data_IF_484756095186
#
_entry.id   IF_484756095186
#
_cell.length_a   1.000
_cell.length_b   1.000
_cell.length_c   1.000
_cell.angle_alpha   90.00
_cell.angle_beta   90.00
_cell.angle_gamma   90.00
#
_symmetry.space_group_name_H-M   'P 1'
#
loop_
_entity.id
_entity.type
_entity.pdbx_description
1 polymer ?
#
# COMPACT_ATOMS: atom_id res chain seq x y z
N UNK A 1 12.92 12.90 -20.80
CA UNK A 1 13.52 13.46 -19.29
C UNK A 1 11.86 13.58 -18.57
N UNK A 2 11.38 12.79 -17.94
CA UNK A 2 10.11 13.14 -17.19
C UNK A 2 10.61 13.76 -15.62
N UNK A 3 10.58 14.76 -15.14
CA UNK A 3 10.97 15.58 -13.46
C UNK A 3 9.77 15.53 -12.71
N UNK A 4 9.69 14.59 -11.81
CA UNK A 4 8.55 14.84 -10.74
C UNK A 4 9.42 15.28 -9.68
N UNK A 5 8.36 15.59 -8.44
CA UNK A 5 8.67 16.55 -7.28
C UNK A 5 8.21 16.03 -6.17
N UNK A 6 8.40 15.47 -5.00
CA UNK A 6 7.97 15.23 -4.11
C UNK A 6 7.92 16.66 -3.55
N UNK A 7 6.23 16.98 -2.53
CA UNK A 7 5.44 18.35 -2.15
C UNK A 7 5.73 17.87 -0.39
N UNK A 8 6.59 18.52 0.15
CA UNK A 8 6.86 18.65 1.90
C UNK A 8 6.64 19.87 2.37
N UNK A 9 6.23 19.34 3.51
CA UNK A 9 5.47 20.55 4.27
C UNK A 9 6.15 20.10 6.03
N UNK A 10 6.47 21.10 6.85
CA UNK A 10 6.93 20.75 8.07
C UNK A 10 6.54 21.28 9.00
N UNK A 11 5.92 20.75 9.94
CA UNK A 11 5.55 21.87 10.79
C UNK A 11 6.35 21.60 12.45
N UNK A 12 7.05 22.47 13.28
CA UNK A 12 7.75 22.74 14.15
C UNK A 12 7.05 23.03 15.40
N UNK A 13 6.85 22.37 16.02
CA UNK A 13 6.13 22.03 17.48
C UNK A 13 7.07 22.56 18.22
N UNK A 14 8.54 22.45 18.50
CA UNK A 14 9.94 22.77 19.32
C UNK A 14 10.00 21.36 19.52
N UNK A 15 9.85 19.94 19.01
CA UNK A 15 9.78 19.04 19.85
C UNK A 15 11.03 18.72 19.28
N UNK A 16 11.50 17.24 20.04
CA UNK A 16 13.05 16.30 19.55
C UNK A 16 12.84 15.52 18.52
N UNK A 17 11.54 14.94 18.50
CA UNK A 17 11.26 14.21 17.42
C UNK A 17 10.15 14.54 16.69
N UNK A 18 9.80 13.53 15.44
CA UNK A 18 9.68 14.02 14.03
C UNK A 18 9.02 12.77 13.57
N UNK A 19 7.01 12.89 13.13
CA UNK A 19 6.98 11.95 12.72
C UNK A 19 6.62 12.14 11.40
N UNK A 20 6.80 11.40 10.49
CA UNK A 20 6.55 12.11 8.79
C UNK A 20 5.12 11.11 8.64
N UNK A 21 4.41 11.56 7.93
CA UNK A 21 2.93 11.32 7.23
C UNK A 21 3.27 11.77 5.98
N UNK A 22 2.70 10.19 4.84
CA UNK A 22 2.96 10.64 3.96
C UNK A 22 2.03 9.53 3.05
N UNK A 23 1.96 10.40 1.70
CA UNK A 23 1.08 9.03 0.67
C UNK A 23 1.85 9.71 -0.81
N UNK A 24 1.23 9.02 -1.84
CA UNK A 24 1.52 9.38 -2.97
C UNK A 24 0.49 10.36 -3.59
N UNK A 25 0.89 11.02 -4.64
CA UNK A 25 0.13 12.12 -5.35
C UNK A 25 0.00 11.58 -6.65
N UNK A 26 0.37 11.00 -7.21
CA UNK A 26 0.53 10.63 -8.91
C UNK A 26 -0.30 9.18 -9.24
N UNK A 27 -0.52 9.18 -9.98
CA UNK A 27 -1.19 7.79 -10.44
C UNK A 27 -1.03 7.60 -12.27
N UNK A 28 -1.70 6.95 -12.21
CA UNK A 28 -1.32 6.32 -14.07
C UNK A 28 -1.87 6.79 -15.34
N UNK A 29 -2.59 8.03 -14.82
CA UNK A 29 -2.68 9.15 -15.97
C UNK A 29 -3.55 8.64 -17.31
N UNK A 30 -2.92 8.88 -18.35
CA UNK A 30 -3.39 8.07 -19.40
C UNK A 30 -3.28 6.79 -19.85
N UNK A 31 -2.64 5.98 -18.61
CA UNK A 31 -2.59 4.42 -19.05
C UNK A 31 -2.23 4.26 -19.57
N UNK A 32 -0.44 4.81 -20.21
CA UNK A 32 0.45 4.79 -20.84
C UNK A 32 1.64 3.80 -20.53
N UNK A 33 1.83 3.67 -18.97
CA UNK A 33 2.81 2.64 -18.57
C UNK A 33 2.71 1.22 -18.20
N UNK A 34 1.13 1.17 -18.96
CA UNK A 34 1.01 -0.45 -18.98
C UNK A 34 1.01 -0.82 -17.37
N UNK A 35 -0.19 -0.11 -16.53
CA UNK A 35 -0.25 -0.39 -14.74
C UNK A 35 -1.56 -0.44 -15.19
N UNK A 36 -2.01 0.01 -16.03
CA UNK A 36 -3.36 -0.47 -16.07
C UNK A 36 -4.37 -1.72 -15.99
N UNK A 37 -5.28 -1.88 -15.42
CA UNK A 37 -6.03 -3.02 -15.35
C UNK A 37 -7.42 -3.12 -16.41
N UNK A 38 -7.51 -1.68 -16.97
CA UNK A 38 -8.94 -1.59 -17.98
C UNK A 38 -8.36 -2.48 -19.29
N UNK A 39 -9.25 -3.02 -19.54
CA UNK A 39 -9.32 -3.76 -20.77
C UNK A 39 -8.64 -3.05 -21.85
N UNK A 40 -8.89 -1.93 -21.81
CA UNK A 40 -8.99 -0.69 -23.19
C UNK A 40 -8.69 0.83 -22.58
N UNK A 41 -7.04 1.03 -21.68
CA UNK A 41 -6.53 2.08 -20.97
C UNK A 41 -6.81 2.79 -22.19
N UNK A 42 -6.18 3.05 -23.33
CA UNK A 42 -5.35 4.02 -23.97
C UNK A 42 -6.56 5.29 -24.32
N UNK A 43 -5.87 6.67 -24.43
CA UNK A 43 -7.39 7.75 -24.12
C UNK A 43 -7.86 7.67 -23.16
N UNK A 44 -7.58 7.03 -21.88
CA UNK A 44 -8.46 7.20 -20.73
C UNK A 44 -8.10 8.16 -19.65
N UNK A 45 -8.44 8.48 -19.16
CA UNK A 45 -7.85 9.03 -17.65
C UNK A 45 -7.97 8.15 -16.43
N UNK A 46 -7.39 7.68 -15.94
CA UNK A 46 -7.16 7.50 -14.85
C UNK A 46 -7.24 8.45 -13.54
N UNK A 47 -8.45 8.29 -13.05
CA UNK A 47 -8.80 9.39 -12.02
C UNK A 47 -7.98 9.50 -10.46
N UNK A 48 -7.94 8.02 -9.95
CA UNK A 48 -7.14 7.72 -8.99
C UNK A 48 -7.47 8.49 -7.57
N UNK A 49 -9.02 8.44 -7.62
CA UNK A 49 -9.43 8.86 -6.53
C UNK A 49 -9.28 8.20 -5.70
N UNK A 50 -9.55 7.19 -5.10
CA UNK A 50 -8.71 5.99 -3.66
C UNK A 50 -7.51 5.94 -4.12
N UNK A 51 -6.97 5.96 -5.19
CA UNK A 51 -5.20 5.25 -5.21
C UNK A 51 -4.93 6.01 -6.31
N UNK A 52 -4.38 7.62 -5.69
CA UNK A 52 -4.36 7.33 -4.15
C UNK A 52 -4.38 8.38 -4.03
N UNK A 53 -5.82 9.66 -4.25
CA UNK A 53 -6.04 10.82 -3.69
C UNK A 53 -6.51 10.86 -2.27
N UNK A 54 -6.81 9.67 -2.38
CA UNK A 54 -7.31 9.69 -0.82
C UNK A 54 -6.20 9.55 0.21
N UNK A 55 -5.33 9.12 -0.32
CA UNK A 55 -3.92 8.97 1.02
C UNK A 55 -3.91 10.56 1.13
N UNK A 56 -3.42 11.39 -0.48
CA UNK A 56 -3.37 12.84 -0.60
C UNK A 56 -3.75 13.53 0.31
N UNK A 57 -5.48 13.50 0.20
CA UNK A 57 -6.03 14.38 1.07
C UNK A 57 -5.47 13.68 2.67
N UNK A 58 -5.66 12.56 3.21
CA UNK A 58 -5.49 12.76 4.59
C UNK A 58 -4.18 12.82 5.21
N UNK A 59 -3.20 13.35 4.25
CA UNK A 59 -1.87 14.03 4.67
C UNK A 59 -2.10 15.44 4.77
N UNK A 60 -3.19 16.25 3.75
CA UNK A 60 -3.62 17.19 3.70
C UNK A 60 -4.22 18.05 5.24
N UNK A 61 -5.59 16.72 5.51
CA UNK A 61 -6.06 17.24 6.15
C UNK A 61 -5.15 16.64 8.10
N UNK A 62 -4.76 15.99 7.78
CA UNK A 62 -3.49 15.60 8.98
C UNK A 62 -3.08 16.97 9.06
N UNK A 63 -1.88 17.10 7.96
CA UNK A 63 -1.35 18.73 8.18
C UNK A 63 -2.26 19.85 8.70
N UNK A 64 -3.79 20.02 8.43
CA UNK A 64 -4.36 21.15 8.68
C UNK A 64 -4.70 20.58 10.33
N UNK A 65 -5.02 20.01 10.66
CA UNK A 65 -5.21 19.27 11.93
C UNK A 65 -3.97 20.00 13.16
N UNK A 66 -2.95 19.26 12.65
CA UNK A 66 -2.30 19.49 13.61
C UNK A 66 -1.14 20.59 13.46
N UNK A 67 -1.57 21.61 12.34
CA UNK A 67 -1.62 23.00 12.26
C UNK A 67 -2.29 24.17 13.16
N UNK A 68 -3.63 23.78 13.64
CA UNK A 68 -4.70 24.29 14.33
C UNK A 68 -4.85 24.08 15.44
N UNK A 69 -4.79 22.36 15.91
CA UNK A 69 -5.04 22.05 17.05
C UNK A 69 -4.19 22.90 18.26
N UNK A 70 -4.86 22.63 19.92
CA UNK A 70 -4.56 23.05 21.28
C UNK A 70 -4.94 21.90 22.14
N UNK A 71 -4.09 21.39 22.70
CA UNK A 71 -2.36 22.09 23.13
C UNK A 71 -1.23 21.36 21.71
N UNK A 72 -0.66 22.05 21.60
CA UNK A 72 0.16 21.31 20.73
C UNK A 72 1.36 19.64 21.04
N UNK A 73 1.17 18.79 20.03
CA UNK A 73 1.12 17.79 20.49
C UNK A 73 3.19 17.31 20.56
N UNK A 74 3.45 16.64 20.89
CA UNK A 74 4.98 16.87 21.68
C UNK A 74 5.73 16.19 20.18
N UNK A 75 5.63 16.27 19.16
CA UNK A 75 5.93 15.66 17.76
C UNK A 75 6.51 16.92 16.86
N UNK A 76 7.37 17.07 16.26
CA UNK A 76 7.30 17.80 15.00
C UNK A 76 6.52 16.99 13.82
N UNK A 77 6.11 17.69 12.65
CA UNK A 77 5.12 17.09 11.88
C UNK A 77 6.63 16.89 10.44
N UNK A 78 6.27 16.02 9.61
CA UNK A 78 6.71 16.11 8.15
C UNK A 78 5.88 15.19 7.30
N UNK A 79 4.88 16.28 6.61
CA UNK A 79 3.84 15.80 5.70
C UNK A 79 4.64 15.81 4.22
N UNK A 80 4.38 14.49 3.45
CA UNK A 80 4.86 14.13 2.34
C UNK A 80 3.96 13.60 1.09
N UNK A 81 3.77 14.57 0.33
CA UNK A 81 3.34 13.79 -1.37
C UNK A 81 4.18 13.47 -1.97
N UNK A 82 4.34 11.89 -1.87
CA UNK A 82 5.06 11.14 -2.60
C UNK A 82 5.22 11.53 -4.47
N UNK A 83 5.91 11.42 -5.14
CA UNK A 83 5.73 11.15 -6.73
C UNK A 83 6.47 9.85 -7.16
N UNK A 84 5.72 9.40 -8.53
CA UNK A 84 6.46 8.40 -9.22
C UNK A 84 6.46 7.01 -8.03
N UNK A 85 5.68 6.88 -6.92
CA UNK A 85 5.12 5.59 -6.47
C UNK A 85 4.59 4.51 -7.47
N UNK A 86 4.03 4.80 -8.44
CA UNK A 86 3.26 3.64 -9.52
C UNK A 86 4.63 2.89 -10.76
N UNK A 87 5.51 3.98 -10.41
CA UNK A 87 6.87 3.81 -10.92
C UNK A 87 8.14 3.06 -10.72
N UNK A 88 7.68 2.76 -9.38
CA UNK A 88 8.17 1.94 -8.31
C UNK A 88 9.18 2.64 -7.05
N UNK A 89 8.25 3.83 -6.73
CA UNK A 89 8.39 4.20 -5.31
C UNK A 89 9.55 4.99 -5.32
N UNK A 90 9.85 6.04 -6.36
CA UNK A 90 11.17 6.80 -6.89
C UNK A 90 11.10 8.19 -5.78
N UNK A 91 10.21 9.11 -5.40
CA UNK A 91 10.15 9.74 -4.64
C UNK A 91 10.34 9.54 -3.04
N UNK A 92 9.41 8.54 -2.84
CA UNK A 92 9.97 8.05 -1.19
C UNK A 92 11.82 7.48 -1.33
N UNK A 93 12.16 6.72 -2.28
CA UNK A 93 13.05 6.09 -2.77
C UNK A 93 13.97 7.52 -2.39
N UNK A 94 13.80 8.41 -3.66
CA UNK A 94 15.02 9.84 -3.45
C UNK A 94 14.90 10.76 -2.27
N UNK A 95 13.52 11.06 -2.10
CA UNK A 95 13.52 11.64 -0.56
C UNK A 95 14.64 11.03 0.56
N UNK A 96 14.69 9.47 1.03
CA UNK A 96 14.90 9.04 1.98
C UNK A 96 16.72 8.44 1.25
N UNK A 97 17.40 8.61 0.23
CA UNK A 97 18.64 8.67 0.17
C UNK A 97 19.06 10.13 0.47
N UNK A 98 18.34 11.25 0.47
CA UNK A 98 18.81 12.96 0.52
C UNK A 98 17.44 13.29 1.11
N UNK A 99 17.38 13.37 2.52
CA UNK A 99 16.15 13.53 3.65
C UNK A 99 16.78 15.28 3.33
N UNK A 100 15.81 15.97 3.77
CA UNK A 100 15.59 17.04 3.82
C UNK A 100 15.66 17.60 5.50
N UNK A 101 16.07 16.35 6.22
CA UNK A 101 15.51 16.22 7.87
C UNK A 101 16.49 15.45 8.11
N UNK A 102 16.98 15.94 9.52
CA UNK A 102 17.52 13.99 10.21
C UNK A 102 16.95 13.52 10.33
N UNK A 103 17.14 12.30 9.73
CA UNK A 103 16.43 10.66 10.47
C UNK A 103 17.41 9.77 11.28
N UNK A 104 18.03 10.55 12.34
CA UNK A 104 18.16 10.39 13.50
C UNK A 104 17.12 10.91 14.47
N UNK A 105 16.00 11.88 14.02
CA UNK A 105 15.30 12.54 14.94
C UNK A 105 13.67 12.10 14.42
N UNK A 106 13.52 11.35 13.41
CA UNK A 106 12.13 10.43 13.06
C UNK A 106 12.25 9.67 14.38
N UNK A 107 11.11 9.63 14.49
CA UNK A 107 10.74 8.76 15.13
C UNK A 107 9.54 7.43 14.48
N UNK A 108 8.86 7.80 13.59
CA UNK A 108 8.23 7.20 12.95
C UNK A 108 7.81 7.35 11.52
N UNK A 109 7.30 6.92 10.54
CA UNK A 109 6.85 6.88 9.55
C UNK A 109 5.08 6.33 9.62
N UNK A 110 3.93 7.34 9.06
CA UNK A 110 2.79 6.70 8.72
C UNK A 110 2.66 6.60 7.56
N UNK A 111 2.05 5.87 6.12
CA UNK A 111 1.51 5.55 5.03
C UNK A 111 0.24 5.51 4.74
N UNK A 112 -0.32 6.16 4.38
CA UNK A 112 -1.51 6.38 3.52
C UNK A 112 -1.87 5.85 2.37
N UNK A 113 -2.32 4.84 2.07
CA UNK A 113 -2.32 4.37 0.15
C UNK A 113 -3.86 3.78 0.24
N UNK A 114 -4.66 4.13 -0.24
CA UNK A 114 -6.00 3.83 -0.73
C UNK A 114 -6.67 3.58 0.41
N UNK A 115 -7.21 4.67 1.41
CA UNK A 115 -7.80 4.57 2.43
C UNK A 115 -9.56 5.46 1.98
N UNK A 116 -9.73 5.58 0.71
CA UNK A 116 -11.22 6.11 1.05
C UNK A 116 -12.54 5.18 0.47
N UNK A 117 -12.29 4.40 0.11
CA UNK A 117 -12.80 2.50 0.34
C UNK A 117 -13.34 1.88 1.72
N UNK A 118 -13.37 2.45 2.28
CA UNK A 118 -13.97 1.39 3.97
C UNK A 118 -15.07 1.17 3.41
N UNK A 119 -15.18 -0.52 3.58
CA UNK A 119 -16.48 -0.52 3.41
C UNK A 119 -17.79 -0.26 4.74
N UNK A 120 -18.50 -0.06 4.88
CA UNK A 120 -19.33 0.28 5.99
C UNK A 120 -19.77 -1.35 6.73
N UNK A 121 -20.09 -2.64 6.02
CA UNK A 121 -20.21 -3.31 6.50
C UNK A 121 -19.44 -4.84 7.34
N UNK A 122 -17.97 -4.24 6.54
CA UNK A 122 -16.90 -5.23 7.01
C UNK A 122 -16.28 -3.90 8.17
N UNK A 123 -16.37 -2.81 7.88
CA UNK A 123 -15.22 -1.93 8.25
C UNK A 123 -13.65 -1.91 8.54
N UNK A 124 -13.49 -3.49 7.84
CA UNK A 124 -12.43 -3.71 7.37
C UNK A 124 -11.33 -2.59 7.10
N UNK A 125 -10.10 -2.64 8.00
CA UNK A 125 -8.57 -1.52 7.87
C UNK A 125 -7.82 -2.30 8.19
N UNK A 126 -6.67 -2.50 7.48
CA UNK A 126 -5.66 -3.27 7.20
C UNK A 126 -4.37 -2.00 7.28
N UNK A 127 -3.53 -2.85 8.52
CA UNK A 127 -2.18 -1.82 9.26
C UNK A 127 -0.87 -2.70 8.95
N UNK A 128 -0.50 -2.43 8.09
CA UNK A 128 0.83 -3.10 7.90
C UNK A 128 2.21 -2.77 8.52
N UNK A 129 2.92 -2.92 8.82
CA UNK A 129 4.43 -2.65 9.44
C UNK A 129 4.11 -2.79 11.10
N UNK A 130 3.03 -3.58 11.46
CA UNK A 130 2.72 -3.31 12.80
C UNK A 130 4.11 -4.52 13.83
N UNK A 131 4.99 -5.12 12.72
CA UNK A 131 6.10 -5.86 14.11
C UNK A 131 7.27 -4.99 13.67
N UNK A 132 7.21 -3.74 12.52
CA UNK A 132 8.36 -2.87 12.98
C UNK A 132 8.86 -2.04 14.27
N UNK A 133 7.84 -1.96 15.44
CA UNK A 133 8.18 -1.74 16.68
C UNK A 133 7.76 -2.28 17.36
N UNK A 134 8.19 -3.08 18.95
CA UNK A 134 7.73 -4.15 19.85
C UNK A 134 6.23 -3.07 20.39
N UNK A 135 6.35 -2.04 20.51
CA UNK A 135 4.78 -1.46 20.90
C UNK A 135 3.74 -1.20 19.97
N UNK A 136 3.59 -1.42 18.23
CA UNK A 136 3.03 -1.35 17.65
C UNK A 136 1.66 -2.19 18.36
N UNK A 137 1.37 -3.38 18.10
CA UNK A 137 0.59 -4.64 18.43
C UNK A 137 -0.18 -4.42 19.64
N UNK A 138 0.45 -3.94 20.91
CA UNK A 138 0.06 -3.23 22.18
C UNK A 138 -1.07 -2.40 21.96
N UNK A 139 -0.48 -1.24 21.70
CA UNK A 139 -0.82 0.14 21.75
C UNK A 139 -2.42 0.26 20.73
N UNK A 140 -2.28 -0.78 19.35
CA UNK A 140 -3.27 -1.33 18.28
C UNK A 140 -4.47 -1.39 19.14
N UNK A 141 -3.87 -2.45 20.17
CA UNK A 141 -5.21 -3.44 20.73
C UNK A 141 -5.74 -2.72 21.87
N UNK A 142 -5.13 -1.53 22.30
CA UNK A 142 -5.63 -0.78 23.42
C UNK A 142 -6.69 0.27 22.75
N UNK A 143 -6.53 0.79 21.03
CA UNK A 143 -7.12 1.97 20.96
C UNK A 143 -8.48 1.19 20.68
N UNK A 144 -9.68 1.64 21.21
CA UNK A 144 -11.15 1.52 20.76
C UNK A 144 -11.30 2.17 19.55
N UNK A 145 -11.74 1.01 18.25
CA UNK A 145 -12.62 1.22 16.94
C UNK A 145 -13.16 0.62 17.24
N UNK A 146 -14.52 0.79 16.00
CA UNK A 146 -15.01 -0.24 15.55
C UNK A 146 -14.83 -0.59 13.81
N UNK A 147 -13.11 -0.35 13.65
CA UNK A 147 -12.86 -0.98 12.78
C UNK A 147 -12.41 -2.86 13.47
N UNK A 148 -12.97 -3.75 12.07
CA UNK A 148 -12.15 -4.88 11.94
C UNK A 148 -10.83 -5.18 11.36
N UNK A 149 -9.86 -4.68 12.46
CA UNK A 149 -8.39 -4.30 12.05
C UNK A 149 -7.56 -5.76 11.57
N UNK A 150 -7.41 -5.50 10.80
CA UNK A 150 -5.94 -6.71 10.25
C UNK A 150 -4.51 -6.22 10.50
N UNK A 151 -3.93 -6.98 11.11
CA UNK A 151 -2.20 -6.06 11.62
C UNK A 151 -1.35 -7.50 10.44
N UNK A 152 -0.41 -6.70 9.53
CA UNK A 152 0.52 -7.40 9.28
C UNK A 152 2.03 -6.63 9.86
N UNK A 153 2.60 -7.84 10.24
CA UNK A 153 4.29 -7.52 10.55
C UNK A 153 5.07 -7.02 9.53
N UNK A 154 4.78 -7.25 8.02
CA UNK A 154 5.71 -6.00 7.32
C UNK A 154 6.38 -5.43 7.11
N UNK A 155 7.31 -4.59 7.01
CA UNK A 155 7.64 -3.54 7.13
C UNK A 155 8.19 -3.26 5.22
N UNK A 156 8.18 -4.17 4.46
CA UNK A 156 8.42 -3.86 3.53
C UNK A 156 7.09 -4.32 2.89
N UNK A 157 6.52 -3.59 1.64
CA UNK A 157 5.07 -3.73 1.33
C UNK A 157 5.20 -3.18 -0.12
N UNK A 158 3.74 -2.94 -0.68
CA UNK A 158 3.90 -2.30 -2.26
C UNK A 158 3.61 -0.99 -2.16
N UNK A 159 4.01 0.01 -1.11
CA UNK A 159 3.86 1.29 -0.91
C UNK A 159 4.91 1.80 -0.13
N UNK A 160 5.23 3.66 -0.11
CA UNK A 160 6.33 4.12 0.13
C UNK A 160 6.93 3.98 1.61
N UNK A 161 6.18 3.62 2.30
CA UNK A 161 6.40 3.26 3.61
C UNK A 161 7.94 2.30 3.81
N UNK A 162 7.93 1.09 2.84
CA UNK A 162 9.18 0.62 2.40
C UNK A 162 10.46 1.57 2.25
N UNK A 163 10.57 2.33 1.50
CA UNK A 163 11.76 3.21 1.74
C UNK A 163 12.20 3.68 3.33
N UNK A 164 11.43 4.31 4.10
CA UNK A 164 11.69 4.24 5.04
C UNK A 164 12.28 3.36 5.79
N UNK A 165 11.49 2.15 5.75
CA UNK A 165 11.41 0.90 6.83
C UNK A 165 13.27 0.65 6.10
N UNK A 166 13.77 0.67 5.34
CA UNK A 166 14.92 0.01 4.88
C UNK A 166 16.01 1.35 5.40
N UNK A 167 15.42 2.67 6.05
CA UNK A 167 16.15 2.65 6.83
C UNK A 167 16.26 2.93 8.04
N UNK A 168 15.63 1.97 8.79
CA UNK A 168 15.27 1.28 10.13
C UNK A 168 14.45 2.51 10.57
N UNK A 169 13.47 2.92 9.92
CA UNK A 169 12.99 3.53 10.60
C UNK A 169 11.25 2.82 11.01
N UNK A 170 10.79 2.64 12.24
CA UNK A 170 9.27 1.98 12.47
C UNK A 170 8.53 2.58 11.26
N UNK A 171 7.13 1.78 10.62
CA UNK A 171 6.47 2.43 10.06
C UNK A 171 5.17 1.39 10.20
N UNK A 172 4.20 2.48 10.07
CA UNK A 172 2.57 1.87 9.59
C UNK A 172 2.21 2.50 8.30
N UNK A 173 1.42 1.46 8.07
CA UNK A 173 0.71 1.82 6.43
C UNK A 173 -0.81 1.11 6.60
N UNK A 174 -1.43 2.54 6.30
CA UNK A 174 -2.67 2.13 6.33
C UNK A 174 -3.64 1.91 5.16
N UNK A 175 -4.61 0.71 4.86
CA UNK A 175 -4.52 0.65 3.69
C UNK A 175 -6.18 -0.09 4.04
N UNK A 176 -7.10 0.47 2.94
CA UNK A 176 -9.01 0.07 3.09
C UNK A 176 -9.02 -1.05 2.05
N UNK A 177 -8.52 -1.89 1.21
CA UNK A 177 -8.34 -2.93 0.55
C UNK A 177 -8.60 -2.68 -0.77
N UNK A 178 -8.20 -3.47 -1.44
CA UNK A 178 -8.95 -3.41 -2.91
C UNK A 178 -9.84 -3.56 -3.15
N UNK A 179 -10.17 -3.18 -4.43
CA UNK A 179 -11.73 -3.03 -5.26
C UNK A 179 -11.35 -3.30 -6.52
N UNK A 180 -12.92 -2.97 -7.29
CA UNK A 180 -12.89 -3.49 -8.69
C UNK A 180 -12.58 -2.41 -9.15
N UNK A 181 -12.26 -1.11 -9.54
CA UNK A 181 -11.82 0.01 -9.57
C UNK A 181 -10.29 0.22 -9.62
N UNK A 182 -9.64 -0.60 -9.06
CA UNK A 182 -8.25 -0.32 -8.70
C UNK A 182 -7.20 -0.26 -10.18
N UNK A 183 -6.70 0.76 -10.45
CA UNK A 183 -5.56 0.67 -11.42
C UNK A 183 -6.56 1.04 -12.50
N UNK A 184 -7.98 1.60 -12.80
CA UNK A 184 -8.80 1.58 -13.72
C UNK A 184 -9.22 3.18 -13.87
N UNK A 185 -9.50 3.12 -15.27
CA UNK A 185 -10.48 4.37 -15.35
C UNK A 185 -11.89 4.99 -14.11
N UNK A 186 -12.17 4.07 -13.43
CA UNK A 186 -13.33 4.03 -13.14
C UNK A 186 -13.00 4.04 -11.34
N UNK A 187 -12.46 4.31 -11.20
CA UNK A 187 -11.49 4.68 -9.79
C UNK A 187 -12.02 5.81 -9.51
N UNK A 188 -13.05 6.34 -9.28
CA UNK A 188 -13.75 8.35 -9.21
C UNK A 188 -14.12 8.43 -8.17
N UNK A 189 -14.26 9.89 -7.63
CA UNK A 189 -14.31 10.40 -6.39
C UNK A 189 -15.56 10.07 -5.99
N UNK A 190 -17.07 9.66 -7.12
CA UNK A 190 -18.41 9.34 -6.18
C UNK A 190 -18.46 8.20 -5.70
N UNK A 191 -17.41 6.90 -5.87
CA UNK A 191 -17.18 5.62 -4.88
C UNK A 191 -16.68 6.06 -3.28
N UNK A 192 -15.93 7.39 -2.93
CA UNK A 192 -15.32 7.77 -2.03
C UNK A 192 -16.44 7.20 -0.63
N UNK A 193 -15.78 6.73 0.17
CA UNK A 193 -16.33 7.06 1.52
C UNK A 193 -15.83 8.08 2.51
N UNK A 194 -16.27 9.56 2.20
CA UNK A 194 -15.71 10.53 2.96
C UNK A 194 -15.43 10.37 4.72
N UNK A 195 -16.88 9.32 4.76
CA UNK A 195 -17.29 9.51 5.98
C UNK A 195 -16.55 7.91 6.80
N UNK A 196 -15.87 7.06 6.13
CA UNK A 196 -15.35 6.28 6.48
C UNK A 196 -14.25 6.85 6.73
N UNK A 197 -13.05 7.54 5.48
CA UNK A 197 -12.13 7.88 5.55
C UNK A 197 -11.63 8.90 6.61
N UNK A 198 -12.68 9.80 6.74
CA UNK A 198 -12.43 10.74 7.88
C UNK A 198 -11.87 10.26 9.36
N UNK A 199 -12.90 8.20 9.72
CA UNK A 199 -12.59 7.86 10.75
C UNK A 199 -11.35 6.87 10.75
N UNK A 200 -10.57 6.82 9.20
CA UNK A 200 -9.65 6.45 9.45
C UNK A 200 -8.37 7.05 10.07
N UNK A 201 -8.59 8.38 9.69
CA UNK A 201 -8.05 9.95 9.73
C UNK A 201 -7.82 10.07 11.39
N UNK A 202 -9.30 9.84 11.84
CA UNK A 202 -9.50 10.25 13.57
C UNK A 202 -8.59 8.75 14.01
N UNK A 203 -8.50 7.58 13.72
CA UNK A 203 -7.76 6.54 14.15
C UNK A 203 -6.43 7.08 13.76
N UNK A 204 -5.94 7.42 13.26
CA UNK A 204 -4.38 7.32 12.82
C UNK A 204 -4.10 8.81 14.00
N UNK A 205 -4.97 9.44 14.26
CA UNK A 205 -4.38 10.61 15.31
C UNK A 205 -4.29 9.94 17.11
N UNK A 206 -5.83 9.23 16.99
CA UNK A 206 -5.44 8.11 18.54
C UNK A 206 -4.30 7.54 18.60
N UNK A 207 -3.83 6.74 17.53
CA UNK A 207 -2.20 6.33 17.06
C UNK A 207 -1.17 7.26 17.64
N UNK A 208 -1.13 8.74 16.59
CA UNK A 208 -0.28 9.64 17.48
C UNK A 208 -0.08 9.86 18.70
N UNK A 209 -1.31 9.94 19.37
CA UNK A 209 -1.67 10.92 20.49
C UNK A 209 -1.25 9.45 21.64
N UNK A 210 -1.10 8.14 21.48
CA UNK A 210 -0.84 7.16 22.45
C UNK A 210 1.03 7.23 22.37
N UNK A 211 1.52 6.98 21.16
CA UNK A 211 2.86 7.57 20.98
C UNK A 211 3.29 8.29 21.59
N UNK A 212 3.01 9.63 22.43
CA UNK A 212 3.08 10.79 22.49
C UNK A 212 3.19 10.38 24.21
N UNK A 213 2.86 9.03 24.87
CA UNK A 213 3.04 8.79 26.11
C UNK A 213 4.32 7.29 26.08
N UNK A 214 4.50 7.34 24.81
CA UNK A 214 5.71 6.22 24.86
C UNK A 214 7.45 7.28 24.71
N UNK A 215 8.29 6.32 24.90
CA UNK A 215 9.76 6.99 24.55
C UNK A 215 9.82 6.72 22.78
N UNK A 216 10.48 7.51 21.88
CA UNK A 216 11.03 7.29 20.62
C UNK A 216 10.77 5.49 20.95
N UNK A 217 10.20 5.10 19.73
CA UNK A 217 10.28 3.86 19.20
C UNK A 217 11.25 3.11 18.80
N UNK A 218 11.77 2.41 19.35
CA UNK A 218 12.53 1.27 18.92
C UNK A 218 12.64 0.39 17.31
N UNK A 219 13.18 0.89 16.74
CA UNK A 219 13.25 0.13 15.13
C UNK A 219 13.23 -1.54 15.51
N UNK A 220 12.78 -2.55 15.00
CA UNK A 220 12.39 -4.05 14.83
C UNK A 220 12.37 -4.52 13.55
N UNK A 221 13.84 -5.03 13.06
CA UNK A 221 13.22 -5.91 11.77
C UNK A 221 12.68 -6.84 11.71
N UNK A 222 11.47 -6.83 10.49
CA UNK A 222 10.58 -7.75 10.32
C UNK A 222 11.37 -8.66 9.29
N UNK A 223 10.60 -10.26 9.48
CA UNK A 223 10.79 -11.16 8.45
C UNK A 223 10.35 -10.19 7.20
N UNK A 224 11.57 -9.96 6.06
CA UNK A 224 11.11 -9.50 5.12
C UNK A 224 10.54 -10.59 3.83
N UNK A 225 9.33 -10.32 3.34
CA UNK A 225 9.47 -11.18 2.06
C UNK A 225 10.25 -10.82 1.32
N UNK A 226 10.52 -11.59 0.94
CA UNK A 226 12.27 -11.75 0.20
C UNK A 226 12.17 -10.68 -1.54
N UNK A 227 11.56 -9.28 -1.41
CA UNK A 227 10.68 -8.10 -2.07
C UNK A 227 12.36 -7.83 -2.26
N UNK A 228 13.05 -8.05 -3.25
CA UNK A 228 14.25 -7.58 -3.96
C UNK A 228 13.17 -6.45 -5.05
N UNK A 229 13.65 -5.24 -5.10
CA UNK A 229 13.60 -4.42 -6.25
C UNK A 229 13.15 -5.02 -7.53
N UNK A 230 12.37 -5.60 -8.03
CA UNK A 230 11.75 -6.28 -9.28
C UNK A 230 10.94 -5.18 -10.29
N UNK A 231 11.68 -5.12 -11.21
CA UNK A 231 10.75 -4.18 -12.40
C UNK A 231 10.03 -5.58 -13.32
N UNK A 232 8.84 -6.15 -13.13
CA UNK A 232 7.90 -6.86 -13.36
C UNK A 232 7.83 -6.26 -15.29
N UNK A 233 8.02 -7.33 -15.89
CA UNK A 233 8.24 -7.04 -17.34
C UNK A 233 6.56 -7.91 -17.75
N UNK A 234 5.84 -8.26 -17.09
CA UNK A 234 4.72 -8.95 -18.05
C UNK A 234 3.87 -8.60 -16.82
N UNK A 235 2.56 -8.91 -16.61
CA UNK A 235 1.46 -9.07 -15.91
C UNK A 235 0.05 -10.31 -16.20
N UNK A 236 -0.21 -11.00 -15.53
CA UNK A 236 -1.50 -11.96 -15.94
C UNK A 236 -2.83 -11.19 -16.00
N UNK A 237 -2.93 -9.97 -15.60
CA UNK A 237 -4.10 -8.97 -15.60
C UNK A 237 -4.79 -9.78 -14.33
N UNK A 238 -4.53 -10.10 -13.29
CA UNK A 238 -5.21 -10.29 -12.36
C UNK A 238 -5.41 -9.53 -11.07
N UNK A 239 -6.02 -9.46 -9.94
CA UNK A 239 -5.99 -8.44 -8.96
C UNK A 239 -5.51 -9.44 -7.75
N UNK A 240 -4.45 -9.88 -7.04
CA UNK A 240 -4.08 -10.02 -6.07
C UNK A 240 -5.14 -9.78 -4.75
N UNK A 241 -6.00 -10.74 -4.12
CA UNK A 241 -6.33 -10.48 -2.49
C UNK A 241 -5.23 -10.53 -1.14
N UNK A 242 -5.02 -9.09 -1.02
CA UNK A 242 -3.91 -9.09 -0.34
C UNK A 242 -4.57 -9.10 1.43
N UNK A 243 -5.86 -9.16 1.33
CA UNK A 243 -6.36 -9.83 2.92
C UNK A 243 -6.57 -11.20 2.53
N UNK A 244 -6.25 -12.28 2.15
CA UNK A 244 -6.14 -13.37 2.11
C UNK A 244 -5.34 -14.05 2.96
N UNK A 245 -5.98 -15.21 4.29
CA UNK A 245 -5.24 -15.35 4.88
C UNK A 245 -4.76 -16.83 4.62
N UNK A 246 -4.99 -17.77 3.73
CA UNK A 246 -4.92 -18.87 3.59
C UNK A 246 -3.80 -19.07 2.54
N UNK A 247 -3.15 -20.12 2.75
CA UNK A 247 -2.04 -20.56 1.20
C UNK A 247 -2.25 -20.46 0.21
N UNK A 248 -1.36 -19.84 -0.77
CA UNK A 248 -1.15 -19.20 -1.68
C UNK A 248 -1.86 -17.70 -2.09
N UNK A 249 -2.16 -17.12 -3.53
CA UNK A 249 -2.80 -16.19 -3.54
C UNK A 249 -3.90 -16.02 -4.47
N UNK A 250 -5.03 -15.79 -3.46
CA UNK A 250 -6.09 -15.72 -3.57
C UNK A 250 -6.58 -14.70 -4.48
N UNK A 251 -7.45 -14.83 -5.76
CA UNK A 251 -8.03 -14.00 -7.01
C UNK A 251 -9.24 -13.15 -6.68
N UNK A 252 -9.04 -11.69 -6.08
CA UNK A 252 -9.95 -11.03 -6.30
C UNK A 252 -10.48 -10.72 -7.35
N UNK A 253 -10.55 -10.39 -8.34
CA UNK A 253 -10.79 -10.20 -9.73
C UNK A 253 -9.86 -10.49 -11.18
N UNK A 254 -10.28 -10.74 -12.39
CA UNK A 254 -9.63 -11.47 -13.72
C UNK A 254 -9.83 -10.24 -14.48
N UNK A 255 -9.03 -9.61 -15.27
CA UNK A 255 -9.32 -8.61 -16.44
C UNK A 255 -9.78 -9.44 -17.45
N UNK A 256 -10.58 -8.75 -18.01
CA UNK A 256 -10.67 -9.63 -19.21
C UNK A 256 -9.37 -9.21 -20.46
N UNK A 257 -9.59 -10.54 -21.49
CA UNK A 257 -9.07 -10.14 -22.29
C UNK A 257 -7.35 -10.16 -21.90
N UNK A 258 -6.96 -10.18 -20.69
CA UNK A 258 -5.35 -9.92 -20.46
C UNK A 258 -4.89 -11.78 -19.96
N UNK A 259 -3.57 -12.45 -19.79
CA UNK A 259 -3.21 -13.53 -19.85
C UNK A 259 -4.13 -14.63 -18.90
N UNK A 260 -4.25 -13.85 -17.95
CA UNK A 260 -5.30 -14.89 -16.68
C UNK A 260 -6.59 -14.87 -17.09
N UNK A 261 -7.20 -14.57 -17.74
CA UNK A 261 -8.53 -14.36 -18.12
C UNK A 261 -8.70 -15.57 -19.49
N UNK A 262 -7.39 -15.80 -20.30
CA UNK A 262 -7.43 -15.87 -21.28
C UNK A 262 -7.01 -17.37 -21.31
N UNK A 263 -6.32 -17.67 -20.06
CA UNK A 263 -6.08 -18.76 -19.76
C UNK A 263 -6.93 -19.37 -18.35
N UNK A 264 -8.14 -18.97 -18.75
CA UNK A 264 -9.33 -19.39 -17.94
C UNK A 264 -9.34 -19.33 -16.18
N UNK A 265 -8.62 -18.41 -15.89
CA UNK A 265 -8.24 -17.88 -14.30
C UNK A 265 -9.54 -17.43 -13.88
N UNK A 266 -10.15 -17.24 -13.12
CA UNK A 266 -11.23 -16.42 -12.41
C UNK A 266 -10.93 -16.22 -10.98
N UNK A 267 -12.04 -15.22 -10.35
CA UNK A 267 -12.07 -14.94 -9.22
C UNK A 267 -12.64 -16.19 -8.57
N UNK A 268 -12.07 -16.05 -7.01
CA UNK A 268 -11.91 -16.79 -6.16
C UNK A 268 -10.90 -18.25 -6.43
N UNK A 269 -10.32 -18.18 -7.54
CA UNK A 269 -9.11 -19.03 -7.44
C UNK A 269 -7.98 -18.66 -6.47
N UNK A 270 -7.09 -20.03 -6.09
CA UNK A 270 -6.10 -19.76 -5.02
C UNK A 270 -5.04 -20.04 -5.86
N UNK A 271 -3.84 -19.27 -6.27
CA UNK A 271 -2.80 -19.37 -7.19
C UNK A 271 -1.74 -20.11 -6.11
N UNK A 272 -1.37 -21.78 -6.66
CA UNK A 272 -0.50 -22.36 -5.71
C UNK A 272 0.69 -22.49 -6.14
N UNK A 273 1.30 -22.44 -7.09
CA UNK A 273 1.99 -22.58 -8.24
C UNK A 273 2.18 -21.89 -9.48
N UNK A 274 3.32 -21.20 -9.84
CA UNK A 274 3.43 -20.55 -11.33
C UNK A 274 4.73 -20.55 -11.65
N UNK A 275 5.21 -21.02 -12.56
CA UNK A 275 6.14 -22.02 -13.28
C UNK A 275 6.56 -22.91 -12.36
N UNK A 276 7.75 -22.62 -11.62
CA UNK A 276 8.71 -23.62 -11.05
C UNK A 276 8.90 -22.63 -9.54
N UNK A 277 7.99 -21.96 -9.51
CA UNK A 277 7.74 -21.14 -7.92
C UNK A 277 6.25 -22.01 -7.25
N UNK A 278 6.33 -22.20 -5.87
CA UNK A 278 5.57 -22.57 -5.01
C UNK A 278 4.52 -20.77 -4.88
N UNK A 279 3.83 -21.27 -4.65
CA UNK A 279 3.03 -19.27 -4.18
C UNK A 279 1.97 -19.82 -2.69
N UNK A 280 2.84 -19.17 -1.89
CA UNK A 280 2.26 -19.32 -0.22
C UNK A 280 1.26 -18.46 0.11
N UNK A 281 1.98 -17.03 -0.86
CA UNK A 281 1.23 -15.73 -0.64
C UNK A 281 1.31 -15.18 -1.98
N UNK A 282 1.05 -13.40 -1.96
CA UNK A 282 1.02 -12.51 -2.91
C UNK A 282 2.69 -12.69 -3.12
N UNK A 283 3.76 -11.67 -2.14
CA UNK A 283 4.93 -11.97 -2.82
C UNK A 283 5.79 -12.51 -3.14
N UNK A 284 5.42 -14.45 -3.05
CA UNK A 284 5.83 -15.49 -4.00
C UNK A 284 5.60 -15.41 -5.26
N UNK A 285 3.88 -14.64 -5.52
CA UNK A 285 3.39 -14.88 -6.73
C UNK A 285 4.17 -13.71 -7.24
N UNK A 286 4.36 -12.70 -6.96
CA UNK A 286 5.04 -11.57 -7.44
C UNK A 286 6.89 -11.63 -7.66
N UNK A 287 7.27 -12.87 -6.88
CA UNK A 287 8.73 -13.55 -7.15
C UNK A 287 8.44 -14.17 -8.77
N UNK A 288 7.42 -14.83 -8.68
CA UNK A 288 7.32 -15.69 -9.67
C UNK A 288 6.93 -14.68 -11.47
N UNK A 289 6.01 -13.87 -11.25
CA UNK A 289 6.12 -13.09 -12.12
C UNK A 289 7.31 -12.64 -12.96
N UNK A 290 8.19 -12.36 -11.53
CA UNK A 290 9.67 -11.64 -12.06
C UNK A 290 10.51 -12.30 -12.82
N UNK A 291 10.24 -13.59 -13.09
CA UNK A 291 11.68 -14.19 -13.79
C UNK A 291 10.58 -14.53 -15.38
N UNK A 292 9.63 -14.31 -15.50
CA UNK A 292 8.59 -14.09 -16.67
C UNK A 292 8.74 -13.07 -17.93
N UNK A 293 9.15 -13.46 -19.30
CA UNK A 293 9.25 -12.01 -20.03
C UNK A 293 8.02 -11.96 -20.96
N UNK A 294 7.67 -11.04 -21.88
CA UNK A 294 6.52 -11.24 -22.49
C UNK A 294 6.70 -12.35 -23.66
N UNK A 295 5.37 -12.79 -24.11
CA UNK A 295 5.34 -14.40 -24.83
C UNK A 295 5.91 -15.78 -23.91
N UNK A 296 6.44 -15.48 -23.03
CA UNK A 296 6.46 -16.73 -21.76
C UNK A 296 5.43 -17.85 -21.52
N UNK A 297 5.57 -18.95 -21.77
CA UNK A 297 4.38 -19.53 -21.75
C UNK A 297 4.66 -20.61 -20.80
N UNK A 298 4.25 -20.80 -19.21
CA UNK A 298 4.04 -21.58 -18.12
C UNK A 298 3.03 -22.51 -17.71
N UNK A 299 3.03 -23.18 -16.85
CA UNK A 299 2.65 -24.06 -16.05
C UNK A 299 1.77 -23.06 -15.06
N UNK A 300 0.45 -23.18 -14.65
CA UNK A 300 -0.14 -22.54 -13.26
C UNK A 300 -1.17 -22.99 -13.06
N UNK A 301 -1.15 -23.58 -11.21
CA UNK A 301 -1.83 -24.71 -10.78
C UNK A 301 -2.26 -23.27 -9.66
N UNK A 302 -3.87 -23.88 -9.42
CA UNK A 302 -4.88 -22.85 -8.98
C UNK A 302 -5.81 -24.51 -7.79
N UNK A 303 -6.17 -23.65 -6.97
CA UNK A 303 -7.04 -24.24 -6.36
C UNK A 303 -8.49 -23.52 -6.54
N UNK A 304 -9.35 -24.09 -6.99
CA UNK A 304 -10.61 -23.70 -7.18
C UNK A 304 -11.85 -24.84 -6.82
N UNK A 305 -12.84 -24.45 -5.83
CA UNK A 305 -13.82 -25.02 -5.14
C UNK A 305 -13.06 -26.58 -4.47
N UNK A 306 -11.65 -26.23 -4.08
CA UNK A 306 -11.28 -27.33 -3.18
C UNK A 306 -9.65 -28.30 -3.77
N UNK A 307 -10.28 -27.98 -5.38
CA UNK A 307 -9.66 -29.14 -6.11
C UNK A 307 -8.63 -28.08 -6.66
N UNK A 308 -7.27 -29.30 -7.25
CA UNK A 308 -6.09 -28.48 -8.09
C UNK A 308 -6.51 -28.57 -9.82
N UNK A 309 -6.27 -27.07 -9.86
CA UNK A 309 -6.36 -27.28 -11.50
C UNK A 309 -5.09 -26.70 -11.93
N UNK A 310 -4.68 -27.19 -13.15
CA UNK A 310 -3.61 -27.35 -14.25
C UNK A 310 -3.88 -26.69 -14.80
N UNK A 311 -3.34 -25.14 -15.28
CA UNK A 311 -3.37 -24.28 -16.69
C UNK A 311 -2.14 -23.85 -17.56
N UNK A 312 -2.38 -23.43 -18.57
CA UNK A 312 -1.14 -23.21 -19.16
C UNK A 312 -1.40 -21.77 -19.56
N UNK A 313 -0.74 -20.99 -19.15
CA UNK A 313 -0.28 -18.99 -19.00
C UNK A 313 0.42 -18.59 -20.39
N UNK A 314 0.05 -18.03 -21.05
CA UNK A 314 0.93 -17.10 -21.87
C UNK A 314 0.94 -15.63 -21.31
N UNK A 315 2.00 -14.82 -21.13
CA UNK A 315 2.36 -13.64 -21.01
C UNK A 315 2.21 -12.35 -22.05
#
# INVERSE_FOLDING_TARGET
MVSSIDVVGYLDNGAENTVVIGAHYDHLGMGLDHNSLDANPEGKIHNGADDNASGTAGVLELARFFAQNQPKEKFNFLFICFSGEELGLFGSKKFCENPTIDFSKVNYMINMDMIGRLNDSTKKLIIYGVGTAPDWVPMIDKIQSDFSIKKDSAGIGPSDQTSFYLKNIPVLHFFTGQHADYHKPSDDINKINFIGEKKVLEYIVKIIEETEKLPKLIFQKTKNPDVGARKYKVTLGLMPDYAFEGKGMHIDDVTKGKPASKAGLQKGDIIIKLGEVNVGNVNDYMKALSTFKKEDTTEIIVVRDGKQIKMNVTF
#
